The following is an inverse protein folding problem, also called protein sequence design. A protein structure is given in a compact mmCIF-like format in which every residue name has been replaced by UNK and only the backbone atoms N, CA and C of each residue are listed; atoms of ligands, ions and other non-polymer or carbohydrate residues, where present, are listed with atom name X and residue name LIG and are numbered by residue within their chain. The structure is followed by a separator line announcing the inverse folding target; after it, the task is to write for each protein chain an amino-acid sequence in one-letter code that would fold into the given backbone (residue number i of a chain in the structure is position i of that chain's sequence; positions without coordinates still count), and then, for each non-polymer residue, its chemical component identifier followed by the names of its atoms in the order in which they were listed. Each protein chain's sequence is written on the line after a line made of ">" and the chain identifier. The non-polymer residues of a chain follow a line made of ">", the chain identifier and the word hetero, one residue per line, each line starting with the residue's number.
data_IF_782032452952
#
_entry.id   IF_782032452952
#
_cell.length_a   1.000
_cell.length_b   1.000
_cell.length_c   1.000
_cell.angle_alpha   90.00
_cell.angle_beta   90.00
_cell.angle_gamma   90.00
#
_symmetry.space_group_name_H-M   'P 1'
#
loop_
_entity.id
_entity.type
_entity.pdbx_description
1 polymer ?
#
# COMPACT_ATOMS: atom_id res chain seq x y z
N UNK A 1 2.42 -12.91 29.01
CA UNK A 1 2.09 -14.71 29.73
C UNK A 1 2.59 -15.54 28.47
N UNK A 2 3.29 -16.70 28.85
CA UNK A 2 3.41 -17.77 27.83
C UNK A 2 3.10 -19.21 28.38
N UNK A 3 3.12 -19.85 27.48
CA UNK A 3 2.54 -21.61 27.79
C UNK A 3 3.28 -22.04 26.73
N UNK A 4 4.06 -23.43 27.60
CA UNK A 4 4.54 -24.63 26.49
C UNK A 4 3.38 -25.40 26.35
N UNK A 5 2.96 -25.51 24.90
CA UNK A 5 1.50 -26.54 24.27
C UNK A 5 1.62 -27.43 23.63
N UNK A 6 2.71 -27.74 23.21
CA UNK A 6 3.08 -29.22 22.70
C UNK A 6 5.12 -28.88 22.48
N UNK A 7 5.30 -29.99 22.03
CA UNK A 7 6.43 -30.57 21.55
C UNK A 7 6.67 -31.00 20.16
N UNK A 8 7.88 -30.68 19.51
CA UNK A 8 8.42 -31.12 18.23
C UNK A 8 8.46 -32.46 17.64
N UNK A 9 8.03 -33.20 17.23
CA UNK A 9 8.07 -34.63 16.90
C UNK A 9 8.74 -34.97 15.60
N UNK A 10 9.84 -36.06 15.33
CA UNK A 10 10.23 -36.39 14.28
C UNK A 10 9.13 -36.71 13.52
N UNK A 11 7.95 -37.79 13.85
CA UNK A 11 7.01 -38.08 12.94
C UNK A 11 5.94 -36.85 12.51
N UNK A 12 6.12 -37.02 11.36
CA UNK A 12 5.25 -35.84 10.37
C UNK A 12 3.42 -35.96 10.78
N UNK A 13 3.50 -35.97 12.09
CA UNK A 13 1.74 -35.62 12.41
C UNK A 13 1.48 -34.67 13.36
N UNK A 14 0.35 -34.26 13.60
CA UNK A 14 -0.67 -33.26 14.11
C UNK A 14 -1.61 -34.11 15.13
N UNK A 15 -1.12 -33.98 16.43
CA UNK A 15 -1.98 -34.24 17.61
C UNK A 15 -2.47 -33.50 18.77
N UNK A 16 -3.52 -32.86 19.00
CA UNK A 16 -4.17 -31.83 19.57
C UNK A 16 -4.70 -32.74 20.91
N UNK A 17 -3.99 -33.08 21.84
CA UNK A 17 -5.08 -33.56 23.38
C UNK A 17 -5.88 -32.61 23.65
N UNK A 18 -6.83 -32.79 24.33
CA UNK A 18 -7.91 -32.27 25.46
C UNK A 18 -7.52 -32.88 27.09
N UNK A 19 -7.15 -32.44 27.77
CA UNK A 19 -7.47 -33.34 29.16
C UNK A 19 -8.78 -33.04 29.99
N UNK A 20 -9.18 -32.04 29.70
CA UNK A 20 -10.64 -31.95 29.86
C UNK A 20 -11.84 -32.85 30.03
N UNK A 21 -12.03 -33.14 28.22
CA UNK A 21 -12.36 -34.02 28.27
C UNK A 21 -11.60 -35.51 27.60
N UNK A 22 -10.75 -35.34 27.71
CA UNK A 22 -9.23 -36.67 27.93
C UNK A 22 -9.73 -37.09 26.44
N UNK A 23 -9.67 -36.98 25.72
CA UNK A 23 -9.91 -36.87 24.02
C UNK A 23 -8.64 -36.03 23.11
N UNK A 24 -8.99 -36.36 21.42
CA UNK A 24 -7.93 -35.86 20.84
C UNK A 24 -8.39 -35.35 19.37
N UNK A 25 -8.34 -34.01 19.63
CA UNK A 25 -9.87 -32.96 18.74
C UNK A 25 -9.57 -33.15 17.51
N UNK A 26 -7.91 -33.02 17.54
CA UNK A 26 -6.66 -33.50 16.30
C UNK A 26 -6.02 -34.31 16.30
N UNK A 27 -6.02 -35.22 15.46
CA UNK A 27 -5.28 -36.41 15.34
C UNK A 27 -4.89 -36.95 13.75
N UNK A 28 -4.11 -36.69 12.92
CA UNK A 28 -3.93 -36.43 11.70
C UNK A 28 -2.62 -36.28 11.13
N UNK A 29 -1.92 -37.21 10.05
CA UNK A 29 -0.91 -37.06 9.39
C UNK A 29 -0.66 -35.42 8.91
N UNK A 30 0.10 -34.66 9.25
CA UNK A 30 0.68 -33.08 8.54
C UNK A 30 0.81 -33.07 6.78
N UNK A 31 0.72 -34.34 6.24
CA UNK A 31 0.77 -34.28 4.66
C UNK A 31 -1.29 -34.04 4.45
N UNK A 32 -1.59 -34.92 5.08
CA UNK A 32 -3.38 -34.85 5.00
C UNK A 32 -4.03 -33.30 5.08
N UNK A 33 -3.12 -32.37 6.31
CA UNK A 33 -3.82 -31.14 6.67
C UNK A 33 -3.49 -30.14 5.95
N UNK A 34 -2.14 -30.56 5.40
CA UNK A 34 -1.40 -29.72 4.66
C UNK A 34 -1.29 -29.96 3.13
N UNK A 35 -1.96 -31.14 2.24
CA UNK A 35 -2.13 -31.79 1.10
C UNK A 35 -2.71 -30.24 0.49
N UNK A 36 -2.35 -30.35 -0.92
CA UNK A 36 -3.27 -29.19 -1.42
C UNK A 36 -3.66 -29.64 -2.54
N UNK A 37 -5.26 -29.26 -2.76
CA UNK A 37 -5.96 -29.66 -4.11
C UNK A 37 -5.12 -29.23 -5.45
N UNK A 38 -5.33 -29.75 -6.80
CA UNK A 38 -4.60 -29.09 -7.83
C UNK A 38 -4.41 -27.77 -7.74
N UNK A 39 -4.32 -26.91 -8.88
CA UNK A 39 -3.55 -25.69 -8.87
C UNK A 39 -5.07 -25.39 -9.51
N UNK A 40 -5.55 -23.89 -9.29
CA UNK A 40 -6.52 -23.67 -9.91
C UNK A 40 -6.30 -23.02 -11.36
N UNK A 41 -7.13 -23.00 -12.05
CA UNK A 41 -7.28 -22.21 -13.74
C UNK A 41 -8.21 -21.17 -13.86
N UNK A 42 -8.28 -20.21 -13.91
CA UNK A 42 -8.87 -19.22 -14.24
C UNK A 42 -8.67 -18.96 -15.81
N UNK A 43 -10.27 -18.81 -16.71
CA UNK A 43 -9.96 -18.60 -17.91
C UNK A 43 -11.03 -17.39 -17.92
N UNK A 44 -10.81 -16.29 -17.98
CA UNK A 44 -11.11 -15.16 -17.90
C UNK A 44 -10.69 -13.85 -19.23
N UNK A 45 -11.89 -13.31 -19.29
CA UNK A 45 -11.91 -12.19 -20.66
C UNK A 45 -11.40 -11.01 -20.02
N UNK A 46 -10.73 -9.95 -21.01
CA UNK A 46 -10.12 -8.74 -20.79
C UNK A 46 -11.58 -7.82 -20.95
N UNK A 47 -12.22 -6.52 -20.37
CA UNK A 47 -12.63 -5.29 -20.14
C UNK A 47 -12.16 -4.58 -20.21
N UNK A 48 -12.44 -3.37 -21.08
CA UNK A 48 -11.95 -1.78 -21.01
C UNK A 48 -12.67 -1.50 -20.71
N UNK A 49 -13.05 -0.52 -19.85
CA UNK A 49 -13.85 1.14 -19.87
C UNK A 49 -13.56 2.15 -20.94
N UNK A 50 -14.49 2.22 -20.93
CA UNK A 50 -14.35 3.68 -22.53
C UNK A 50 -14.23 4.53 -21.64
N UNK A 51 -13.31 5.87 -21.49
CA UNK A 51 -13.64 6.98 -21.10
C UNK A 51 -14.43 8.26 -21.23
N UNK A 52 -15.02 8.53 -20.29
CA UNK A 52 -15.97 9.98 -20.86
C UNK A 52 -15.44 10.94 -21.02
N UNK A 53 -14.81 12.03 -21.66
CA UNK A 53 -14.32 13.56 -21.36
C UNK A 53 -14.84 14.27 -19.84
N UNK A 54 -14.71 14.64 -19.89
CA UNK A 54 -14.79 15.30 -18.10
C UNK A 54 -16.03 16.86 -19.26
N UNK A 55 -16.69 16.28 -18.66
CA UNK A 55 -17.94 17.98 -18.74
C UNK A 55 -17.45 18.59 -18.12
N UNK A 56 -17.16 19.73 -18.60
CA UNK A 56 -16.61 21.19 -17.69
C UNK A 56 -17.90 22.15 -16.97
N UNK A 57 -18.88 22.11 -17.72
CA UNK A 57 -19.80 23.47 -17.91
C UNK A 57 -20.13 23.36 -16.28
N UNK A 58 -20.07 24.61 -15.63
CA UNK A 58 -20.30 25.14 -14.70
C UNK A 58 -19.24 24.53 -13.38
N UNK A 59 -18.03 24.13 -13.99
CA UNK A 59 -16.87 23.86 -13.63
C UNK A 59 -16.17 25.53 -13.28
N UNK A 60 -15.59 26.18 -12.35
CA UNK A 60 -14.76 27.06 -11.96
C UNK A 60 -13.48 27.08 -11.45
N UNK A 61 -12.15 27.18 -11.87
CA UNK A 61 -11.51 26.95 -10.43
C UNK A 61 -11.16 27.52 -9.31
N UNK A 62 -12.13 28.10 -8.95
CA UNK A 62 -12.29 28.59 -7.65
C UNK A 62 -12.99 27.26 -7.01
N UNK A 63 -14.23 27.00 -7.63
CA UNK A 63 -15.54 25.54 -7.25
C UNK A 63 -14.45 24.59 -6.97
N UNK A 64 -13.57 24.37 -8.12
CA UNK A 64 -12.63 23.36 -8.60
C UNK A 64 -11.79 23.25 -7.44
N UNK A 65 -10.78 24.49 -6.81
CA UNK A 65 -9.86 24.60 -5.43
C UNK A 65 -10.68 24.29 -4.37
N UNK A 66 -12.14 24.86 -4.26
CA UNK A 66 -12.50 24.63 -2.83
C UNK A 66 -13.02 22.97 -2.93
N UNK A 67 -13.65 22.57 -3.66
CA UNK A 67 -14.16 21.21 -3.55
C UNK A 67 -13.11 19.82 -3.78
N UNK A 68 -11.88 20.59 -3.91
CA UNK A 68 -10.82 19.34 -4.11
C UNK A 68 -10.29 19.65 -2.62
N UNK A 69 -10.12 20.57 -1.93
CA UNK A 69 -9.54 20.67 -0.83
C UNK A 69 -10.33 20.53 0.38
N UNK A 70 -11.93 19.81 0.48
CA UNK A 70 -13.03 19.75 0.68
C UNK A 70 -12.72 18.02 0.67
N UNK A 71 -11.96 17.39 -0.13
CA UNK A 71 -12.28 15.62 -0.56
C UNK A 71 -11.01 15.38 0.42
N UNK A 72 -11.91 14.41 1.51
CA UNK A 72 -11.38 13.46 2.44
C UNK A 72 -9.92 12.76 1.65
N UNK A 73 -10.00 12.65 0.50
CA UNK A 73 -8.55 12.19 0.15
C UNK A 73 -7.35 13.35 -0.05
N UNK A 74 -7.71 14.47 -0.08
CA UNK A 74 -6.41 15.77 -0.34
C UNK A 74 -6.60 16.22 1.18
N UNK A 75 -7.81 16.48 2.07
CA UNK A 75 -7.94 17.48 2.99
C UNK A 75 -6.77 16.74 4.18
N UNK A 76 -6.66 17.98 5.10
CA UNK A 76 -5.60 17.80 5.86
C UNK A 76 -5.98 16.32 7.08
N UNK A 77 -4.83 15.71 7.25
CA UNK A 77 -5.22 14.45 7.59
C UNK A 77 -4.73 14.35 9.67
N UNK A 78 -4.96 15.77 10.01
CA UNK A 78 -4.88 15.47 11.50
C UNK A 78 -4.98 14.12 12.36
N UNK A 79 -6.58 14.63 12.45
CA UNK A 79 -7.41 13.51 13.01
C UNK A 79 -6.93 12.23 12.97
N UNK A 80 -6.14 11.31 12.13
CA UNK A 80 -5.82 10.42 11.73
C UNK A 80 -3.92 10.52 12.46
N UNK A 81 -3.13 11.40 12.62
CA UNK A 81 -1.98 11.19 12.52
C UNK A 81 -1.64 11.39 14.19
N UNK A 82 -2.77 12.37 14.90
CA UNK A 82 -2.46 12.87 16.31
C UNK A 82 -3.08 11.64 17.37
N UNK A 83 -3.75 10.73 16.95
CA UNK A 83 -4.10 9.70 17.65
C UNK A 83 -3.23 8.73 17.99
N UNK A 84 -2.02 8.56 17.07
CA UNK A 84 -1.38 7.51 17.73
C UNK A 84 0.55 8.10 18.11
N UNK A 85 1.11 7.70 18.56
CA UNK A 85 2.47 7.44 18.87
C UNK A 85 3.38 7.89 17.87
N UNK A 86 4.15 8.89 17.58
CA UNK A 86 5.15 8.71 16.87
C UNK A 86 6.60 9.46 17.40
N UNK A 87 7.18 8.91 18.32
CA UNK A 87 8.06 9.45 19.08
C UNK A 87 8.76 8.61 19.36
N UNK A 88 7.94 7.42 20.49
CA UNK A 88 8.31 6.13 21.57
C UNK A 88 9.60 5.22 20.15
N UNK A 89 10.33 5.12 21.07
CA UNK A 89 11.69 4.56 20.92
C UNK A 89 12.72 5.56 20.87
N UNK A 90 12.38 6.61 20.38
CA UNK A 90 13.24 7.80 20.28
C UNK A 90 14.62 7.69 19.15
N UNK A 91 13.84 7.58 17.96
CA UNK A 91 14.40 7.07 16.74
C UNK A 91 13.63 7.42 15.54
N UNK A 92 12.61 8.50 15.93
CA UNK A 92 11.68 9.03 14.65
C UNK A 92 12.05 10.12 13.97
N UNK A 93 13.09 10.49 13.25
CA UNK A 93 13.85 11.09 12.54
C UNK A 93 12.70 12.33 11.63
N UNK A 94 11.56 11.98 10.84
CA UNK A 94 11.06 12.62 10.11
C UNK A 94 9.64 11.54 10.10
N UNK A 95 8.92 12.25 10.99
CA UNK A 95 7.28 12.39 11.68
C UNK A 95 6.27 13.01 10.21
N UNK A 96 4.62 12.65 9.99
CA UNK A 96 3.75 13.24 9.47
C UNK A 96 3.93 14.71 9.08
N UNK A 97 4.00 15.26 10.47
CA UNK A 97 4.23 16.70 11.00
C UNK A 97 5.21 17.48 10.70
N UNK A 98 4.64 18.71 10.13
CA UNK A 98 6.27 19.17 9.02
C UNK A 98 6.14 20.84 9.69
N UNK A 99 7.45 20.77 10.16
CA UNK A 99 7.63 22.75 10.65
C UNK A 99 7.13 23.21 11.77
N UNK A 100 7.16 24.52 12.24
CA UNK A 100 7.00 24.92 13.29
C UNK A 100 5.41 25.08 13.41
N UNK A 101 4.35 25.37 12.68
CA UNK A 101 3.05 24.52 12.71
C UNK A 101 2.60 23.66 12.61
N UNK A 102 3.57 22.27 12.52
CA UNK A 102 3.32 21.04 12.69
C UNK A 102 2.31 20.71 11.68
N UNK A 103 2.16 20.57 10.24
CA UNK A 103 1.05 20.59 9.28
C UNK A 103 1.45 18.88 9.08
N UNK A 104 0.68 18.11 8.78
CA UNK A 104 0.73 16.62 8.27
C UNK A 104 0.69 16.41 6.93
N UNK A 105 1.91 17.10 6.31
CA UNK A 105 2.37 17.15 4.83
C UNK A 105 3.76 16.50 4.51
N UNK A 106 4.48 15.55 5.51
CA UNK A 106 5.62 15.09 4.94
C UNK A 106 5.35 13.98 4.24
N UNK A 107 6.09 14.07 2.79
CA UNK A 107 5.80 12.42 2.12
C UNK A 107 6.35 11.53 2.42
N UNK A 108 7.06 11.31 3.14
CA UNK A 108 8.08 9.88 3.41
C UNK A 108 8.01 9.83 5.33
N UNK A 109 7.97 9.13 5.85
CA UNK A 109 8.57 8.46 7.33
C UNK A 109 10.27 7.94 7.30
N UNK A 110 10.76 8.53 8.19
CA UNK A 110 12.35 7.98 8.27
C UNK A 110 12.42 7.84 9.88
N UNK A 111 12.89 6.70 10.32
CA UNK A 111 13.54 6.71 11.07
C UNK A 111 15.51 6.87 11.43
N UNK A 112 16.03 6.63 12.22
CA UNK A 112 17.68 6.25 12.79
C UNK A 112 17.70 4.51 13.15
N UNK A 113 18.49 4.09 12.27
CA UNK A 113 19.30 2.73 12.63
C UNK A 113 19.42 2.58 14.06
N UNK A 114 20.22 3.68 14.88
CA UNK A 114 20.78 3.32 16.09
C UNK A 114 20.09 4.66 16.62
N UNK A 115 20.12 4.99 18.31
CA UNK A 115 20.05 5.84 18.95
C UNK A 115 21.14 7.03 18.74
N UNK A 116 22.66 6.30 18.38
CA UNK A 116 23.98 7.30 17.74
C UNK A 116 24.68 6.95 16.27
N UNK A 117 23.50 6.92 15.22
CA UNK A 117 23.52 7.13 13.96
C UNK A 117 23.07 8.18 13.40
N UNK A 118 23.28 8.64 12.05
CA UNK A 118 22.75 9.46 11.19
C UNK A 118 22.31 7.96 9.90
N UNK A 119 22.41 7.18 9.37
CA UNK A 119 21.82 5.46 9.14
C UNK A 119 20.62 5.54 9.21
N UNK A 120 19.84 5.13 8.30
CA UNK A 120 18.40 5.17 8.95
C UNK A 120 17.09 4.02 8.11
N UNK A 121 15.75 4.13 8.00
CA UNK A 121 15.04 3.50 7.50
C UNK A 121 14.30 4.47 6.95
N UNK A 122 13.53 5.05 5.72
CA UNK A 122 12.62 5.52 5.13
C UNK A 122 11.06 4.93 4.47
N UNK A 123 10.06 5.12 4.98
CA UNK A 123 8.70 4.34 4.31
C UNK A 123 8.20 5.81 3.68
N UNK A 124 7.62 5.06 2.51
CA UNK A 124 6.61 6.32 1.72
C UNK A 124 5.22 5.32 1.18
N UNK A 125 4.45 5.54 1.12
CA UNK A 125 2.78 4.76 0.26
C UNK A 125 2.38 5.63 -1.23
N UNK A 126 2.64 4.73 -2.09
CA UNK A 126 1.76 4.84 -3.21
C UNK A 126 0.38 4.25 -3.46
N UNK A 127 -0.55 4.73 -3.77
CA UNK A 127 -1.90 3.93 -4.04
C UNK A 127 -2.76 5.55 -5.21
N UNK A 128 -3.32 4.90 -6.40
CA UNK A 128 -4.17 5.09 -7.13
C UNK A 128 -5.38 4.19 -7.85
N UNK A 129 -6.28 4.08 -6.82
CA UNK A 129 -6.99 3.42 -6.98
C UNK A 129 -8.32 3.35 -7.90
N UNK A 130 -8.69 4.84 -7.93
CA UNK A 130 -9.36 5.26 -9.05
C UNK A 130 -9.04 4.67 -10.11
N UNK A 131 -7.95 5.36 -10.29
CA UNK A 131 -7.28 4.92 -11.90
C UNK A 131 -7.79 3.69 -12.75
N UNK A 132 -7.79 2.96 -11.90
CA UNK A 132 -8.07 1.12 -12.06
C UNK A 132 -9.32 0.83 -12.80
N UNK A 133 -10.20 1.80 -12.41
CA UNK A 133 -11.76 1.64 -13.46
C UNK A 133 -11.47 2.65 -14.80
N UNK A 134 -10.60 2.74 -15.06
CA UNK A 134 -10.28 3.26 -16.14
C UNK A 134 -8.69 2.58 -17.04
N UNK A 135 -7.92 2.24 -16.07
CA UNK A 135 -6.88 1.35 -16.38
C UNK A 135 -6.19 0.74 -15.20
N UNK A 136 -6.48 -0.48 -15.52
CA UNK A 136 -5.93 -1.44 -14.57
C UNK A 136 -4.27 -1.23 -14.48
N UNK A 137 -3.68 -1.23 -15.50
CA UNK A 137 -1.92 -1.55 -15.54
C UNK A 137 -1.39 0.07 -15.18
N UNK A 138 -2.52 1.17 -15.38
CA UNK A 138 -1.56 2.61 -15.34
C UNK A 138 -1.75 2.45 -13.56
N UNK A 139 -2.97 2.05 -12.90
CA UNK A 139 -3.08 1.96 -11.54
C UNK A 139 -1.80 1.48 -10.97
N UNK A 140 -1.58 0.41 -11.18
CA UNK A 140 -0.64 -0.35 -10.34
C UNK A 140 0.71 0.62 -11.26
N UNK A 141 1.35 1.12 -12.16
CA UNK A 141 2.13 1.89 -11.89
C UNK A 141 2.04 3.20 -11.45
N UNK A 142 1.11 4.02 -11.23
CA UNK A 142 1.16 5.20 -10.29
C UNK A 142 1.38 4.93 -8.82
N UNK A 143 0.79 3.57 -8.78
CA UNK A 143 1.06 3.24 -7.30
C UNK A 143 2.45 3.31 -6.58
N UNK A 144 3.22 2.89 -7.89
CA UNK A 144 5.07 2.20 -7.51
C UNK A 144 5.39 3.95 -7.77
N UNK A 145 5.03 4.70 -8.76
CA UNK A 145 5.44 5.74 -9.30
C UNK A 145 5.61 6.96 -7.98
N UNK A 146 4.09 7.19 -7.23
CA UNK A 146 3.88 7.88 -6.33
C UNK A 146 4.83 7.68 -5.03
N UNK A 147 5.17 5.55 -4.97
CA UNK A 147 5.75 5.78 -3.67
C UNK A 147 7.25 6.05 -3.80
N UNK A 148 7.99 6.28 -4.91
CA UNK A 148 8.92 6.76 -5.10
C UNK A 148 8.91 7.96 -5.29
N UNK A 149 8.01 8.71 -5.66
CA UNK A 149 8.61 10.13 -5.71
C UNK A 149 8.03 10.92 -4.18
N UNK A 150 7.18 10.32 -3.24
CA UNK A 150 7.33 10.36 -2.30
C UNK A 150 9.02 10.13 -1.05
N UNK A 151 9.70 9.35 -2.07
CA UNK A 151 10.38 8.86 -1.05
C UNK A 151 11.48 9.45 -1.42
N UNK A 152 11.85 10.12 -2.63
CA UNK A 152 12.23 11.09 -3.54
C UNK A 152 13.38 12.06 -2.90
N UNK A 153 12.97 12.83 -2.03
CA UNK A 153 13.33 13.94 -0.99
C UNK A 153 14.01 13.41 0.22
N UNK A 154 14.43 12.08 0.45
CA UNK A 154 15.49 11.60 1.20
C UNK A 154 16.75 10.50 0.68
N UNK A 155 17.59 10.67 1.78
CA UNK A 155 19.12 10.57 1.10
C UNK A 155 19.19 9.30 1.35
N UNK A 156 18.96 8.46 -0.28
CA UNK A 156 18.74 7.03 -0.42
C UNK A 156 20.05 6.44 -0.60
N UNK A 157 20.26 7.34 -1.96
CA UNK A 157 21.64 6.82 -2.89
C UNK A 157 20.76 5.98 -4.09
N UNK A 158 21.09 4.78 -4.40
CA UNK A 158 20.68 3.70 -5.37
C UNK A 158 19.36 3.44 -5.30
N UNK A 159 18.88 3.96 -6.23
CA UNK A 159 16.93 2.55 -6.19
C UNK A 159 16.95 1.53 -6.15
N UNK A 160 17.93 0.89 -6.38
CA UNK A 160 18.11 -0.15 -6.20
C UNK A 160 18.10 -1.03 -4.20
N UNK A 161 18.39 -0.49 -3.71
CA UNK A 161 17.89 -0.08 -2.18
C UNK A 161 16.48 0.15 -1.82
N UNK A 162 15.66 0.56 -2.75
CA UNK A 162 14.11 0.72 -2.33
C UNK A 162 14.11 -1.19 -2.52
N UNK A 163 12.82 -1.42 -1.40
CA UNK A 163 12.53 -2.38 -1.57
C UNK A 163 10.35 -2.37 -1.52
N UNK A 164 9.89 -3.03 -2.09
CA UNK A 164 8.20 -2.65 -2.15
C UNK A 164 7.78 -3.84 -1.44
N UNK A 165 6.66 -3.35 -0.75
CA UNK A 165 5.64 -4.25 -0.59
C UNK A 165 4.25 -3.85 -1.47
N UNK A 166 3.93 -5.05 -2.18
CA UNK A 166 2.65 -4.68 -2.54
C UNK A 166 1.45 -5.79 -2.14
N UNK A 167 0.73 -4.97 -1.72
CA UNK A 167 -0.93 -5.43 -1.24
C UNK A 167 -1.66 -5.02 -2.42
N UNK A 168 -2.13 -6.52 -2.92
CA UNK A 168 -3.55 -6.52 -4.05
C UNK A 168 -4.82 -6.73 -3.39
N UNK A 169 -5.83 -5.68 -3.45
CA UNK A 169 -7.14 -5.62 -3.03
C UNK A 169 -7.85 -5.74 -4.48
N UNK A 170 -8.72 -6.65 -4.65
CA UNK A 170 -9.73 -6.94 -5.78
C UNK A 170 -11.24 -7.63 -5.23
N UNK A 171 -12.09 -7.35 -6.40
CA UNK A 171 -13.58 -8.37 -6.60
C UNK A 171 -13.49 -9.41 -7.18
N UNK A 172 -12.03 -10.25 -7.09
CA UNK A 172 -12.25 -11.39 -7.88
C UNK A 172 -13.62 -12.41 -8.09
N UNK A 173 -13.76 -11.87 -9.59
CA UNK A 173 -15.23 -12.57 -10.50
C UNK A 173 -15.64 -12.02 -10.59
N UNK A 174 -15.68 -10.72 -10.65
CA UNK A 174 -16.11 -9.27 -10.92
C UNK A 174 -15.92 -9.23 -12.43
N UNK A 175 -16.84 -8.81 -13.44
CA UNK A 175 -16.42 -8.92 -15.17
C UNK A 175 -15.52 -7.71 -14.65
N UNK A 176 -14.29 -8.17 -15.62
CA UNK A 176 -12.78 -7.30 -15.84
C UNK A 176 -11.98 -7.34 -15.09
N UNK A 177 -12.57 -7.75 -13.21
CA UNK A 177 -11.55 -7.24 -12.47
C UNK A 177 -10.08 -8.53 -12.46
N UNK A 178 -10.53 -9.82 -12.68
CA UNK A 178 -9.51 -11.10 -12.99
C UNK A 178 -8.35 -10.35 -13.89
N UNK A 179 -8.90 -10.19 -15.11
CA UNK A 179 -7.87 -9.84 -16.43
C UNK A 179 -7.47 -8.90 -15.54
N UNK A 180 -8.22 -7.52 -15.53
CA UNK A 180 -7.17 -6.33 -14.69
C UNK A 180 -6.19 -6.69 -13.90
N UNK A 181 -6.31 -7.41 -12.95
CA UNK A 181 -5.61 -7.51 -11.60
C UNK A 181 -4.29 -8.63 -12.48
N UNK A 182 -4.56 -9.30 -13.38
CA UNK A 182 -3.32 -10.25 -13.95
C UNK A 182 -2.20 -8.85 -14.67
N UNK A 183 -2.99 -8.18 -15.85
CA UNK A 183 -2.33 -6.98 -16.55
C UNK A 183 -1.86 -6.20 -15.50
N UNK A 184 -2.17 -5.75 -14.62
CA UNK A 184 -1.12 -4.71 -13.45
C UNK A 184 -0.21 -5.99 -12.79
N UNK A 185 -0.86 -6.58 -12.17
CA UNK A 185 0.51 -7.35 -11.78
C UNK A 185 1.75 -7.45 -12.68
N UNK A 186 1.35 -8.30 -14.20
CA UNK A 186 2.27 -7.82 -15.28
C UNK A 186 3.05 -6.41 -15.46
N UNK A 187 2.12 -5.44 -15.39
CA UNK A 187 2.72 -4.13 -15.81
C UNK A 187 3.69 -3.69 -14.44
N UNK A 188 3.71 -3.97 -13.21
CA UNK A 188 4.16 -3.82 -12.18
C UNK A 188 5.95 -4.93 -12.15
N UNK A 189 5.23 -6.15 -11.84
CA UNK A 189 6.35 -7.29 -11.42
C UNK A 189 7.12 -7.16 -12.80
N UNK A 190 6.84 -7.97 -14.18
CA UNK A 190 7.14 -8.40 -15.11
C UNK A 190 7.83 -6.87 -16.28
N UNK A 191 7.50 -5.47 -16.04
CA UNK A 191 7.68 -4.87 -16.55
C UNK A 191 8.24 -3.33 -15.82
N UNK A 192 7.89 -2.95 -14.79
CA UNK A 192 8.08 -1.47 -14.72
C UNK A 192 9.15 -1.70 -13.65
N UNK A 193 9.01 -2.68 -12.48
CA UNK A 193 9.78 -2.59 -11.50
C UNK A 193 10.99 -3.60 -11.66
N UNK A 194 11.20 -4.53 -12.89
CA UNK A 194 12.76 -4.97 -13.24
C UNK A 194 13.29 -3.73 -14.15
N UNK A 195 12.66 -3.13 -14.81
CA UNK A 195 13.26 -1.90 -15.40
C UNK A 195 13.66 -0.82 -14.75
N UNK A 196 13.42 -1.03 -13.34
CA UNK A 196 13.79 0.51 -12.48
C UNK A 196 14.76 -0.46 -11.41
N UNK A 197 15.05 -1.42 -11.61
CA UNK A 197 16.18 -2.71 -10.59
C UNK A 197 15.13 -2.80 -9.27
N UNK A 198 13.54 -2.06 -9.28
CA UNK A 198 13.15 -2.40 -7.80
C UNK A 198 12.94 -3.69 -7.47
N UNK A 199 12.90 -4.23 -6.21
CA UNK A 199 12.06 -5.57 -5.81
C UNK A 199 10.77 -5.64 -5.20
N UNK A 200 10.24 -6.77 -5.59
CA UNK A 200 9.00 -6.60 -4.58
C UNK A 200 9.29 -7.96 -3.37
N UNK A 201 9.92 -7.68 -2.44
CA UNK A 201 10.02 -9.13 -1.47
C UNK A 201 9.16 -9.39 -0.82
N UNK A 202 7.87 -8.75 -0.49
CA UNK A 202 6.97 -9.04 0.35
C UNK A 202 5.58 -8.49 -0.64
N UNK A 203 4.56 -9.11 0.09
CA UNK A 203 3.39 -8.43 -0.72
C UNK A 203 1.78 -9.62 -0.28
N UNK A 204 0.88 -9.46 -0.12
CA UNK A 204 -0.12 -10.02 0.38
C UNK A 204 -1.59 -9.80 -0.62
N UNK A 205 -2.70 -10.47 -0.77
CA UNK A 205 -3.87 -10.46 -1.65
C UNK A 205 -5.11 -10.50 -0.66
N UNK A 206 -5.95 -9.70 -1.15
CA UNK A 206 -7.77 -9.85 -0.46
C UNK A 206 -8.54 -9.65 -1.47
N UNK A 207 -9.19 -10.79 -2.00
CA UNK A 207 -9.69 -10.91 -3.48
C UNK A 207 -11.29 -11.48 -3.27
N UNK A 208 -12.03 -10.58 -2.34
CA UNK A 208 -13.14 -10.67 -2.25
C UNK A 208 -13.68 -9.04 -1.70
N UNK A 209 -13.37 -7.85 -2.77
CA UNK A 209 -13.41 -6.37 -2.15
C UNK A 209 -14.85 -6.29 -2.93
N UNK A 210 -15.94 -6.92 -2.23
CA UNK A 210 -17.32 -6.28 -2.90
C UNK A 210 -18.42 -6.66 -2.02
N UNK A 211 -19.42 -5.96 -1.69
CA UNK A 211 -20.54 -6.10 -0.51
C UNK A 211 -21.64 -5.81 -1.47
N UNK A 212 -22.62 -7.12 -1.08
CA UNK A 212 -23.94 -7.43 -1.52
C UNK A 212 -24.95 -6.92 -0.34
N UNK A 213 -26.21 -6.31 -0.62
CA UNK A 213 -27.32 -6.09 0.44
C UNK A 213 -28.71 -6.07 -0.29
N UNK A 214 -29.90 -6.18 -0.09
CA UNK A 214 -30.95 -5.91 -0.22
C UNK A 214 -31.35 -4.53 -0.05
N UNK A 215 -32.11 -3.49 -0.82
CA UNK A 215 -32.12 -2.20 -0.60
C UNK A 215 -34.22 -1.96 -1.15
N UNK A 216 -34.75 -2.28 -0.37
CA UNK A 216 -36.18 -2.43 -0.45
C UNK A 216 -36.34 -4.12 -1.33
N UNK A 217 -36.90 -4.11 -2.79
CA UNK A 217 -37.00 -4.88 -3.46
C UNK A 217 -35.57 -5.42 -4.46
N UNK A 218 -34.76 -4.67 -4.30
CA UNK A 218 -33.73 -4.24 -4.88
C UNK A 218 -32.44 -4.76 -4.80
N UNK A 219 -31.88 -5.81 -5.48
CA UNK A 219 -30.19 -6.43 -4.88
C UNK A 219 -29.07 -5.24 -5.02
N UNK A 220 -28.39 -4.51 -4.18
CA UNK A 220 -27.35 -3.49 -4.62
C UNK A 220 -26.13 -4.57 -4.26
N UNK A 221 -25.24 -4.11 -4.99
CA UNK A 221 -23.64 -4.37 -5.33
C UNK A 221 -22.95 -3.14 -4.81
N UNK A 222 -22.06 -2.74 -4.47
CA UNK A 222 -20.91 -2.13 -4.25
C UNK A 222 -19.63 -3.05 -4.29
N UNK A 223 -18.84 -2.61 -5.60
CA UNK A 223 -17.42 -3.43 -5.91
C UNK A 223 -16.40 -2.28 -5.56
N UNK A 224 -15.74 -2.48 -5.38
CA UNK A 224 -14.23 -1.81 -4.99
C UNK A 224 -13.28 -1.50 -6.41
N UNK A 225 -12.79 -0.28 -7.10
CA UNK A 225 -11.79 -0.95 -7.94
C UNK A 225 -10.52 -2.09 -7.63
N UNK A 226 -10.01 -2.54 -8.76
CA UNK A 226 -8.35 -3.18 -8.48
C UNK A 226 -7.88 -2.12 -7.78
N UNK A 227 -7.20 -1.87 -6.37
CA UNK A 227 -6.66 -1.50 -5.45
C UNK A 227 -5.27 -1.96 -5.01
N UNK A 228 -4.27 -1.52 -5.26
CA UNK A 228 -2.53 -1.49 -5.69
C UNK A 228 -2.40 -1.00 -4.65
N UNK A 229 -1.70 -1.09 -3.37
CA UNK A 229 -1.15 -0.32 -2.68
C UNK A 229 0.53 -0.38 -2.16
N UNK A 230 1.43 0.46 -2.59
CA UNK A 230 2.46 -0.02 -3.17
C UNK A 230 3.15 1.12 -1.57
N UNK A 231 3.66 -0.18 -1.12
CA UNK A 231 4.54 0.21 0.39
C UNK A 231 6.07 0.52 0.14
N UNK A 232 7.24 1.61 -0.02
CA UNK A 232 8.22 1.88 -0.75
C UNK A 232 9.16 1.63 0.88
N UNK A 233 10.25 0.60 0.81
CA UNK A 233 11.08 1.16 2.01
C UNK A 233 12.64 0.80 1.67
N UNK A 234 13.24 2.26 2.33
CA UNK A 234 14.69 2.15 1.99
C UNK A 234 15.91 2.34 3.14
N UNK A 235 16.92 1.93 3.14
CA UNK A 235 17.93 2.75 3.55
C UNK A 235 18.58 3.97 3.52
N UNK A 236 18.44 4.57 4.14
CA UNK A 236 19.45 5.96 4.36
C UNK A 236 20.13 6.27 4.65
N UNK A 237 20.91 7.02 3.88
CA UNK A 237 22.58 7.11 4.33
C UNK A 237 22.66 8.12 5.65
N UNK A 238 22.22 9.57 5.08
CA UNK A 238 22.07 10.00 6.37
C UNK A 238 20.38 11.31 6.40
N UNK A 239 19.97 10.65 7.39
CA UNK A 239 18.39 11.43 7.91
C UNK A 239 18.48 12.55 8.16
N UNK A 240 19.77 13.49 8.23
CA UNK A 240 19.67 14.62 8.68
C UNK A 240 19.38 15.47 7.38
N UNK A 241 19.54 15.06 6.15
CA UNK A 241 18.92 15.26 4.28
C UNK A 241 17.75 15.20 4.18
N UNK A 242 17.06 14.86 4.64
CA UNK A 242 15.46 14.79 4.60
C UNK A 242 15.07 15.94 4.42
N UNK A 243 14.46 16.19 3.31
CA UNK A 243 13.43 17.35 2.86
C UNK A 243 12.14 17.54 2.96
N UNK A 244 11.30 18.13 3.39
CA UNK A 244 10.20 18.54 3.32
C UNK A 244 9.23 19.44 2.75
N UNK A 245 8.29 19.86 2.56
CA UNK A 245 7.49 20.41 1.50
C UNK A 245 7.39 21.83 2.31
N UNK A 246 8.00 22.09 3.57
CA UNK A 246 8.47 23.34 4.43
C UNK A 246 9.19 24.19 3.66
N UNK A 247 8.51 25.58 2.65
CA UNK A 247 9.53 26.67 1.88
C UNK A 247 9.82 27.50 2.98
N UNK A 248 10.90 27.73 2.37
CA UNK A 248 11.73 28.51 3.31
C UNK A 248 12.17 30.65 2.27
N UNK A 249 10.81 31.52 2.90
CA UNK A 249 10.43 32.29 2.25
C UNK A 249 11.21 33.31 2.55
N UNK A 250 11.99 33.38 3.48
CA UNK A 250 13.10 34.63 3.98
C UNK A 250 14.33 34.10 2.88
N UNK A 251 14.64 33.41 1.99
CA UNK A 251 15.85 33.01 1.34
C UNK A 251 15.86 32.96 0.27
N UNK A 252 16.46 33.69 -1.19
CA UNK A 252 16.20 33.58 -2.63
C UNK A 252 16.15 32.58 -2.77
N UNK A 253 14.91 31.80 -3.72
CA UNK A 253 14.64 30.96 -4.21
C UNK A 253 13.82 30.70 -5.39
N UNK A 254 13.97 29.70 -6.07
CA UNK A 254 13.34 29.23 -7.29
C UNK A 254 12.17 28.21 -6.83
N UNK A 255 11.18 28.00 -7.75
CA UNK A 255 9.68 26.69 -7.43
C UNK A 255 10.06 26.08 -9.22
N UNK A 256 10.71 25.10 -9.01
CA UNK A 256 10.50 24.20 -10.18
C UNK A 256 9.79 23.25 -10.12
N UNK A 257 9.12 22.82 -11.50
CA UNK A 257 8.36 22.34 -11.58
C UNK A 257 8.65 20.81 -12.42
N UNK A 258 8.66 19.45 -12.13
CA UNK A 258 9.23 18.66 -12.76
C UNK A 258 8.06 17.79 -13.15
N UNK A 259 7.80 17.88 -14.34
CA UNK A 259 6.70 16.87 -15.75
C UNK A 259 7.50 15.80 -15.65
N UNK A 260 6.91 14.57 -14.98
CA UNK A 260 7.69 13.37 -15.22
C UNK A 260 7.01 12.30 -16.74
#
# INVERSE_FOLDING_TARGET
>A
PFAVIGEATEELHLSLEDSHFGNKPIDMPLDVLLGKTPKMTRDVVTQQTQGTALQRDGITLVDAVNRVLHLPAVAEKTFLITIGDRSVTGMVARDQMVGPWQIPVATCAVTTASLDSYHGEAFALGERSPVALLDFAASGRLAVGEALTNLAATHIGSLKRVKLSANWMSAAGHPGEDAGLYAAVKAVGEELCPALGITIPVGKDSMSMKTRWQEGSEQREMTSPLSLVITAFARVEDVRRTVTPQLQADQDNLLLLIDL
#
